data_IF_438884455344
#
_entry.id   IF_438884455344
#
_cell.length_a   1.000
_cell.length_b   1.000
_cell.length_c   1.000
_cell.angle_alpha   90.00
_cell.angle_beta   90.00
_cell.angle_gamma   90.00
#
_symmetry.space_group_name_H-M   'P 1'
#
loop_
_entity.id
_entity.type
_entity.pdbx_description
1 polymer ?
#
# COMPACT_ATOMS: atom_id res chain seq x y z
N UNK A 1 25.03 19.34 -32.65
CA UNK A 1 25.26 19.82 -30.92
C UNK A 1 26.46 20.28 -30.43
N UNK A 2 27.50 19.92 -30.87
CA UNK A 2 29.05 20.38 -30.29
C UNK A 2 29.27 21.75 -30.40
N UNK A 3 28.25 22.71 -31.12
CA UNK A 3 28.49 24.09 -31.62
C UNK A 3 28.05 25.32 -30.67
N UNK A 4 27.13 24.75 -29.39
CA UNK A 4 26.55 25.53 -28.66
C UNK A 4 26.86 25.47 -27.20
N UNK A 5 27.88 24.52 -27.38
CA UNK A 5 28.52 24.61 -26.05
C UNK A 5 29.76 25.52 -25.67
N UNK A 6 30.52 25.56 -26.90
CA UNK A 6 31.69 26.62 -26.44
C UNK A 6 31.59 27.66 -25.84
N UNK A 7 30.57 28.45 -26.32
CA UNK A 7 30.23 29.81 -25.56
C UNK A 7 29.75 30.31 -24.50
N UNK A 8 29.22 28.89 -24.17
CA UNK A 8 28.62 28.49 -22.58
C UNK A 8 29.59 29.27 -21.61
N UNK A 9 30.87 27.74 -22.17
CA UNK A 9 32.27 27.86 -21.40
C UNK A 9 32.73 28.74 -21.29
N UNK A 10 32.80 29.49 -22.05
CA UNK A 10 33.94 31.30 -22.12
C UNK A 10 32.90 31.82 -21.57
N UNK A 11 32.08 32.11 -20.84
CA UNK A 11 31.37 33.14 -19.70
C UNK A 11 31.87 33.05 -18.84
N UNK A 12 31.92 31.69 -18.36
CA UNK A 12 32.43 31.17 -16.84
C UNK A 12 33.62 31.32 -16.58
N UNK A 13 34.50 31.97 -17.50
CA UNK A 13 35.43 32.78 -16.94
C UNK A 13 35.93 34.62 -16.90
N UNK A 14 35.16 34.76 -15.56
CA UNK A 14 35.16 36.52 -15.02
C UNK A 14 36.39 36.19 -13.63
N UNK A 15 37.35 36.63 -13.90
CA UNK A 15 38.62 36.72 -12.90
C UNK A 15 38.38 38.08 -12.21
N UNK A 16 37.04 37.71 -11.45
CA UNK A 16 37.02 38.50 -9.96
C UNK A 16 35.68 37.89 -8.75
N UNK A 17 36.60 38.03 -7.67
CA UNK A 17 36.06 36.87 -6.97
C UNK A 17 34.20 37.09 -6.45
N UNK A 18 33.26 37.25 -7.77
CA UNK A 18 31.93 37.36 -7.73
C UNK A 18 31.71 36.14 -8.23
N UNK A 19 31.13 34.77 -7.34
CA UNK A 19 30.25 34.06 -7.38
C UNK A 19 29.20 34.63 -8.85
N UNK A 20 29.33 33.88 -9.98
CA UNK A 20 28.86 34.09 -11.12
C UNK A 20 27.22 33.86 -11.17
N UNK A 21 26.69 35.35 -11.18
CA UNK A 21 25.24 35.04 -11.14
C UNK A 21 24.47 33.66 -11.33
N UNK A 22 24.71 33.80 -12.49
CA UNK A 22 24.39 32.16 -13.37
C UNK A 22 24.49 31.09 -12.54
N UNK A 23 25.90 30.80 -11.89
CA UNK A 23 25.98 29.99 -10.73
C UNK A 23 25.07 29.91 -9.88
N UNK A 24 24.76 31.29 -8.79
CA UNK A 24 23.72 31.44 -8.03
C UNK A 24 22.20 30.94 -8.17
N UNK A 25 21.79 31.28 -9.65
CA UNK A 25 20.81 30.44 -10.19
C UNK A 25 20.65 29.26 -10.13
N UNK A 26 21.93 28.72 -10.64
CA UNK A 26 21.90 27.08 -11.43
C UNK A 26 22.11 26.22 -9.70
N UNK A 27 22.53 26.95 -8.94
CA UNK A 27 22.55 26.37 -7.29
C UNK A 27 20.79 26.45 -6.45
N UNK A 28 20.43 27.48 -6.67
CA UNK A 28 18.63 27.38 -6.48
C UNK A 28 18.05 26.63 -7.08
N UNK A 29 18.35 26.94 -8.46
CA UNK A 29 17.23 25.44 -9.45
C UNK A 29 17.92 23.37 -9.21
N UNK A 30 19.23 23.62 -9.27
CA UNK A 30 20.02 22.23 -9.09
C UNK A 30 19.20 21.88 -7.21
N UNK A 31 19.99 22.56 -6.79
CA UNK A 31 20.12 22.44 -5.18
C UNK A 31 18.45 21.07 -4.48
N UNK A 32 17.41 21.60 -5.07
CA UNK A 32 16.11 21.40 -4.49
C UNK A 32 16.51 20.20 -5.54
N UNK A 33 16.28 19.63 -6.60
CA UNK A 33 16.27 18.62 -7.61
C UNK A 33 17.61 17.39 -6.91
N UNK A 34 18.83 18.36 -6.28
CA UNK A 34 19.35 17.24 -5.96
C UNK A 34 18.97 16.59 -4.33
N UNK A 35 18.58 17.27 -3.62
CA UNK A 35 17.99 16.36 -2.32
C UNK A 35 16.76 16.17 -3.04
N UNK A 36 16.01 16.37 -3.78
CA UNK A 36 14.62 15.50 -4.15
C UNK A 36 15.65 14.17 -4.95
N UNK A 37 15.67 13.93 -5.62
CA UNK A 37 16.74 12.91 -5.97
C UNK A 37 17.50 12.28 -4.80
N UNK A 38 18.48 12.75 -4.40
CA UNK A 38 19.17 12.12 -3.88
C UNK A 38 19.06 11.43 -2.11
N UNK A 39 17.46 12.01 -1.51
CA UNK A 39 17.09 11.82 0.07
C UNK A 39 15.54 11.14 -0.39
N UNK A 40 14.90 12.02 -0.97
CA UNK A 40 13.63 11.91 -1.26
C UNK A 40 12.89 10.81 -2.13
N UNK A 41 13.54 10.74 -3.22
CA UNK A 41 13.40 9.23 -4.23
C UNK A 41 13.34 8.05 -3.66
N UNK A 42 14.56 7.46 -2.85
CA UNK A 42 14.73 6.73 -2.68
C UNK A 42 14.08 6.48 -1.03
N UNK A 43 13.66 7.43 -0.21
CA UNK A 43 12.85 7.10 0.66
C UNK A 43 11.25 6.88 0.50
N UNK A 44 10.70 7.35 -0.73
CA UNK A 44 9.39 6.90 -1.59
C UNK A 44 9.39 5.47 -1.83
N UNK A 45 10.47 5.68 -2.53
CA UNK A 45 10.67 4.01 -3.13
C UNK A 45 10.81 2.66 -1.99
N UNK A 46 11.68 3.25 -1.09
CA UNK A 46 11.32 2.52 0.31
C UNK A 46 10.32 1.95 0.89
N UNK A 47 9.53 3.20 1.32
CA UNK A 47 7.78 2.93 1.89
C UNK A 47 7.07 2.71 0.60
N UNK A 48 6.84 2.72 -0.80
CA UNK A 48 6.44 1.68 -1.64
C UNK A 48 6.34 0.69 -1.22
N UNK A 49 7.68 -0.31 -1.40
CA UNK A 49 7.75 -2.12 -0.87
C UNK A 49 7.53 -2.35 0.10
N UNK A 50 7.92 -1.10 1.17
CA UNK A 50 7.65 -1.68 2.26
C UNK A 50 6.03 -1.74 2.97
N UNK A 51 5.30 -0.59 2.41
CA UNK A 51 3.62 -0.88 2.62
C UNK A 51 3.15 -1.96 1.33
N UNK A 52 3.98 -2.31 0.47
CA UNK A 52 3.78 -3.50 -0.53
C UNK A 52 3.40 -4.83 0.15
N UNK A 53 5.13 -4.69 0.53
CA UNK A 53 5.35 -6.36 1.43
C UNK A 53 4.57 -6.76 2.65
N UNK A 54 3.95 -5.39 3.62
CA UNK A 54 3.22 -5.45 5.06
C UNK A 54 1.89 -5.78 4.47
N UNK A 55 1.35 -5.35 3.37
CA UNK A 55 0.14 -6.14 2.68
C UNK A 55 0.09 -7.46 2.40
N UNK A 56 1.18 -7.63 2.14
CA UNK A 56 0.93 -9.01 1.16
C UNK A 56 1.11 -10.12 2.01
N UNK A 57 2.08 -9.55 2.92
CA UNK A 57 2.60 -10.74 4.36
C UNK A 57 1.42 -10.62 5.07
N UNK A 58 0.95 -9.11 5.61
CA UNK A 58 -0.29 -9.01 6.28
C UNK A 58 -1.37 -10.68 5.61
N UNK A 59 -1.97 -10.04 4.66
CA UNK A 59 -3.01 -10.94 3.87
C UNK A 59 -2.39 -12.60 4.21
N UNK A 60 -1.43 -12.99 3.79
CA UNK A 60 -0.66 -14.21 3.87
C UNK A 60 -0.51 -14.83 5.13
N UNK A 61 -0.25 -13.97 6.26
CA UNK A 61 0.12 -14.91 7.54
C UNK A 61 -1.64 -14.68 8.27
N UNK A 62 -2.49 -13.81 7.80
CA UNK A 62 -4.07 -13.89 8.26
C UNK A 62 -4.65 -15.22 8.18
N UNK A 63 -4.33 -15.24 6.45
CA UNK A 63 -5.31 -16.57 5.79
C UNK A 63 -4.16 -18.20 6.79
N UNK A 64 -3.49 -18.01 7.02
CA UNK A 64 -3.10 -19.12 7.90
C UNK A 64 -3.94 -19.30 9.05
N UNK A 65 -4.33 -18.73 9.66
CA UNK A 65 -4.78 -18.21 11.04
C UNK A 65 -6.31 -19.18 10.92
N UNK A 66 -6.09 -20.41 10.76
CA UNK A 66 -7.70 -21.51 10.72
C UNK A 66 -8.05 -21.46 11.77
N UNK A 67 -9.48 -21.07 12.05
CA UNK A 67 -10.04 -21.39 12.53
C UNK A 67 -10.24 -23.23 13.07
N UNK A 68 -9.73 -24.29 13.71
CA UNK A 68 -9.17 -25.75 13.95
C UNK A 68 -10.83 -26.17 14.22
N UNK A 69 -11.48 -25.83 14.59
CA UNK A 69 -12.98 -26.37 14.78
C UNK A 69 -13.52 -26.46 13.48
N UNK A 70 -13.54 -25.17 12.36
CA UNK A 70 -14.10 -25.36 11.27
C UNK A 70 -13.58 -26.22 10.40
N UNK A 71 -11.75 -26.12 10.53
CA UNK A 71 -11.26 -26.88 9.37
C UNK A 71 -11.57 -28.69 9.60
N UNK A 72 -11.50 -29.07 11.19
CA UNK A 72 -12.40 -29.78 11.14
C UNK A 72 -13.49 -31.27 10.60
N UNK A 73 -14.62 -30.00 10.48
CA UNK A 73 -15.57 -30.35 9.62
C UNK A 73 -15.33 -29.99 8.30
N UNK A 74 -14.59 -29.97 7.74
CA UNK A 74 -13.82 -29.82 6.11
C UNK A 74 -14.14 -27.92 5.84
N UNK A 75 -14.48 -27.25 6.60
CA UNK A 75 -14.53 -25.70 6.36
C UNK A 75 -13.29 -24.92 6.48
N UNK A 76 -13.08 -24.13 5.12
CA UNK A 76 -11.93 -23.48 5.51
C UNK A 76 -11.88 -21.84 5.81
N UNK A 77 -11.79 -21.82 7.11
CA UNK A 77 -11.96 -20.24 7.92
C UNK A 77 -11.10 -19.55 8.60
N UNK A 78 -10.83 -18.65 8.48
CA UNK A 78 -10.02 -18.19 9.17
C UNK A 78 -10.63 -17.39 10.83
N UNK A 79 -10.01 -18.21 11.59
CA UNK A 79 -10.23 -17.90 13.16
C UNK A 79 -10.07 -15.97 12.90
N UNK A 80 -11.50 -15.30 13.63
CA UNK A 80 -11.12 -13.62 12.90
C UNK A 80 -10.38 -12.65 14.19
N UNK A 81 -10.31 -13.65 15.34
CA UNK A 81 -9.68 -13.16 16.80
C UNK A 81 -8.67 -13.08 16.29
N UNK A 82 -7.58 -14.23 16.51
CA UNK A 82 -6.39 -14.32 15.94
C UNK A 82 -5.52 -14.22 14.82
N UNK A 83 -6.36 -14.22 13.44
CA UNK A 83 -6.47 -13.47 12.33
C UNK A 83 -6.34 -11.79 12.71
N UNK A 84 -6.63 -11.06 13.37
CA UNK A 84 -6.96 -9.69 13.73
C UNK A 84 -6.01 -9.12 14.76
N UNK A 85 -5.67 -9.98 15.63
CA UNK A 85 -4.83 -10.08 16.32
C UNK A 85 -3.16 -9.83 15.92
N UNK A 86 -2.69 -11.08 14.95
CA UNK A 86 -1.55 -10.90 13.88
C UNK A 86 -1.54 -9.66 13.14
N UNK A 87 -3.04 -9.83 12.64
CA UNK A 87 -2.83 -8.26 11.43
C UNK A 87 -2.18 -7.39 12.17
N UNK A 88 -2.59 -6.50 13.12
CA UNK A 88 -2.47 -5.38 13.78
C UNK A 88 -1.04 -5.53 14.39
N UNK A 89 -0.71 -6.54 14.71
CA UNK A 89 1.03 -6.72 15.17
C UNK A 89 2.05 -6.60 13.72
N UNK A 90 1.17 -7.03 12.77
CA UNK A 90 2.21 -6.94 11.53
C UNK A 90 2.05 -5.95 11.10
N UNK A 91 1.21 -4.99 11.20
CA UNK A 91 0.88 -3.26 10.48
C UNK A 91 1.65 -2.85 11.41
N UNK A 92 1.51 -2.66 12.76
CA UNK A 92 1.71 -1.87 13.19
C UNK A 92 3.67 -2.11 13.45
N UNK A 93 3.70 -3.40 13.70
CA UNK A 93 5.13 -3.89 13.36
C UNK A 93 6.25 -3.04 12.25
N UNK A 94 5.21 -3.13 11.11
CA UNK A 94 6.20 -2.64 9.82
C UNK A 94 6.04 -1.34 9.40
N UNK A 95 4.86 -0.51 9.83
CA UNK A 95 5.09 1.03 9.83
C UNK A 95 5.50 1.65 11.24
N UNK A 96 6.06 0.80 12.12
CA UNK A 96 6.77 1.35 13.22
C UNK A 96 5.99 2.40 13.96
N UNK A 97 4.67 2.03 14.25
CA UNK A 97 3.18 2.59 15.03
C UNK A 97 3.67 1.82 16.54
N UNK A 98 3.37 2.88 17.70
CA UNK A 98 3.11 2.45 19.15
C UNK A 98 1.96 1.90 19.14
N UNK A 99 1.36 1.11 20.85
CA UNK A 99 0.14 0.96 21.11
C UNK A 99 -1.02 1.85 21.06
N UNK A 100 -0.51 3.30 20.55
CA UNK A 100 -1.77 4.09 20.18
C UNK A 100 -1.58 4.21 19.20
N UNK A 101 -0.98 3.63 17.62
CA UNK A 101 -1.17 3.65 16.81
C UNK A 101 -0.22 5.19 16.46
N UNK A 102 0.52 5.83 16.84
CA UNK A 102 1.35 6.83 16.62
C UNK A 102 2.58 6.60 16.24
N UNK A 103 2.99 7.21 15.07
CA UNK A 103 4.43 7.04 14.30
C UNK A 103 5.55 7.28 15.26
N UNK A 104 6.38 6.17 15.80
CA UNK A 104 7.51 6.85 16.42
C UNK A 104 8.63 7.61 15.87
N UNK A 105 7.73 8.31 15.03
CA UNK A 105 9.15 9.32 14.21
C UNK A 105 10.03 9.18 13.33
N UNK A 106 10.63 8.00 13.41
CA UNK A 106 11.37 7.08 12.65
C UNK A 106 11.03 6.46 11.71
N UNK A 107 9.79 6.05 11.10
CA UNK A 107 8.82 5.46 10.35
C UNK A 107 8.61 5.89 9.13
N UNK A 108 7.74 4.99 8.33
CA UNK A 108 7.55 5.66 6.92
C UNK A 108 6.30 6.90 6.94
N UNK A 109 5.79 7.09 8.05
CA UNK A 109 4.51 7.60 8.51
C UNK A 109 4.67 9.11 9.36
N UNK A 110 4.60 10.18 8.98
CA UNK A 110 4.51 11.17 9.80
C UNK A 110 3.51 11.70 10.51
N UNK A 111 2.09 11.06 10.17
CA UNK A 111 0.51 11.59 10.71
C UNK A 111 0.17 9.39 11.48
N UNK A 112 -0.75 9.53 12.62
CA UNK A 112 -1.23 8.44 12.43
C UNK A 112 -2.55 8.45 11.35
N UNK A 113 -2.49 7.20 10.83
CA UNK A 113 -3.30 6.30 10.36
C UNK A 113 -4.41 5.77 11.11
N UNK A 114 -5.82 5.38 10.89
CA UNK A 114 -6.61 4.77 10.93
C UNK A 114 -6.53 2.95 10.52
N UNK A 115 -6.26 1.95 11.33
CA UNK A 115 -6.59 0.83 11.24
C UNK A 115 -8.15 -0.16 11.34
N UNK A 116 -8.40 -0.51 10.15
CA UNK A 116 -9.54 -1.21 10.33
C UNK A 116 -9.96 -2.57 10.28
N UNK A 117 -10.71 -3.29 10.63
CA UNK A 117 -10.88 -4.58 10.48
C UNK A 117 -12.28 -4.94 10.59
N UNK A 118 -12.86 -5.52 9.22
CA UNK A 118 -14.44 -6.44 8.92
C UNK A 118 -14.19 -7.59 8.26
N UNK A 119 -15.11 -8.16 8.68
CA UNK A 119 -15.41 -9.41 8.23
C UNK A 119 -16.49 -9.77 7.33
N UNK A 120 -17.25 -8.85 6.56
CA UNK A 120 -18.16 -8.80 5.71
C UNK A 120 -18.10 -7.47 4.59
N UNK A 121 -18.59 -7.50 3.41
CA UNK A 121 -18.49 -6.89 2.43
C UNK A 121 -19.39 -5.54 2.59
N UNK A 122 -20.04 -5.59 3.25
CA UNK A 122 -21.02 -4.12 3.33
C UNK A 122 -20.29 -2.89 3.92
N UNK A 123 -19.22 -2.70 4.46
CA UNK A 123 -18.77 -1.82 4.62
C UNK A 123 -17.92 -1.33 2.98
N UNK A 124 -18.07 -1.88 2.17
CA UNK A 124 -17.27 -1.78 0.58
C UNK A 124 -18.64 -1.07 -0.27
N UNK A 125 -18.06 0.16 -0.95
CA UNK A 125 -19.14 0.79 -1.46
C UNK A 125 -19.69 -0.31 -2.20
N UNK A 126 -20.85 -0.49 -2.87
CA UNK A 126 -21.66 -1.15 -4.10
C UNK A 126 -21.53 -0.99 -4.88
N UNK A 127 -21.25 -0.83 -6.28
CA UNK A 127 -21.15 -0.71 -7.57
C UNK A 127 -22.68 -1.58 -8.58
N UNK A 128 -23.46 -1.06 -8.80
CA UNK A 128 -24.52 -1.85 -9.72
C UNK A 128 -24.54 -1.64 -10.95
N UNK A 129 -23.92 -2.67 -11.52
CA UNK A 129 -23.84 -2.32 -13.32
C UNK A 129 -25.69 -2.62 -13.44
N UNK A 130 -26.40 -1.34 -13.80
CA UNK A 130 -27.48 -1.27 -14.48
C UNK A 130 -28.00 -1.82 -15.63
N UNK A 131 -27.50 -2.08 -16.85
CA UNK A 131 -27.53 -3.27 -17.81
C UNK A 131 -27.42 -3.99 -17.51
N UNK A 132 -26.81 -5.15 -16.86
CA UNK A 132 -26.23 -6.54 -16.84
C UNK A 132 -27.02 -6.86 -14.69
N UNK A 133 -27.42 -5.50 -14.37
CA UNK A 133 -27.56 -6.24 -12.70
C UNK A 133 -26.38 -7.13 -11.86
N UNK A 134 -25.38 -6.45 -12.57
CA UNK A 134 -24.14 -7.18 -11.47
C UNK A 134 -23.51 -6.39 -10.35
N UNK A 135 -23.34 -6.98 -9.39
CA UNK A 135 -23.16 -6.05 -8.30
C UNK A 135 -21.21 -6.54 -8.23
N UNK A 136 -20.90 -5.55 -8.34
CA UNK A 136 -19.35 -5.23 -7.83
C UNK A 136 -19.08 -4.87 -6.16
N UNK A 137 -18.28 -4.93 -5.46
CA UNK A 137 -17.42 -3.79 -4.73
C UNK A 137 -15.99 -3.05 -5.10
N UNK A 138 -16.23 -2.19 -4.09
CA UNK A 138 -14.81 -1.25 -4.70
C UNK A 138 -14.30 -0.99 -3.04
N UNK A 139 -13.04 -1.05 -2.74
CA UNK A 139 -11.95 -0.81 -1.67
C UNK A 139 -12.20 0.77 -1.28
N UNK A 140 -11.70 0.91 0.24
CA UNK A 140 -12.19 2.57 0.30
C UNK A 140 -11.11 2.74 -0.19
N UNK A 141 -11.06 4.13 -0.72
CA UNK A 141 -9.99 5.08 -1.21
C UNK A 141 -9.37 6.12 -0.18
N UNK A 142 -10.17 5.94 1.30
CA UNK A 142 -9.74 6.64 2.62
C UNK A 142 -8.33 6.52 2.88
N UNK A 143 -7.83 7.25 3.27
CA UNK A 143 -6.37 7.24 4.18
C UNK A 143 -6.78 6.23 5.75
N UNK A 144 -5.85 4.76 5.13
CA UNK A 144 -5.78 4.49 6.62
C UNK A 144 -5.43 2.76 5.87
N UNK A 145 -5.27 1.67 6.71
CA UNK A 145 -5.30 0.16 6.96
C UNK A 145 -6.51 -0.57 6.52
N UNK A 146 -7.06 -0.99 5.73
CA UNK A 146 -8.34 -2.25 6.01
C UNK A 146 -8.22 -3.40 5.72
N UNK A 147 -7.90 -4.11 6.90
CA UNK A 147 -8.03 -5.88 6.87
C UNK A 147 -9.65 -6.25 6.42
N UNK A 148 -10.03 -6.53 5.17
CA UNK A 148 -11.09 -7.57 5.46
C UNK A 148 -10.72 -8.74 5.18
N UNK A 149 -11.60 -9.86 6.21
CA UNK A 149 -11.37 -11.28 6.10
C UNK A 149 -12.83 -11.72 6.10
N UNK A 150 -13.18 -12.42 4.05
CA UNK A 150 -14.19 -12.96 3.92
C UNK A 150 -14.18 -14.35 4.43
N UNK A 151 -15.08 -15.13 5.56
CA UNK A 151 -15.07 -16.42 5.63
C UNK A 151 -16.10 -16.95 4.56
N UNK A 152 -15.66 -17.69 3.55
CA UNK A 152 -16.50 -18.55 2.61
C UNK A 152 -18.20 -17.65 2.83
N UNK A 153 -17.97 -16.14 1.48
CA UNK A 153 -19.15 -15.77 1.28
C UNK A 153 -20.11 -16.49 0.82
N UNK A 154 -21.38 -15.86 1.11
CA UNK A 154 -22.65 -16.92 0.84
C UNK A 154 -23.01 -17.24 -1.17
N UNK A 155 -22.28 -15.65 -1.53
CA UNK A 155 -22.76 -15.87 -2.53
C UNK A 155 -21.21 -15.09 -3.63
N UNK A 156 -20.93 -15.62 -4.87
CA UNK A 156 -19.41 -15.26 -5.36
C UNK A 156 -19.48 -13.50 -4.91
N UNK A 157 -18.44 -12.59 -4.69
CA UNK A 157 -18.56 -11.49 -4.72
C UNK A 157 -17.23 -10.71 -5.47
N UNK A 158 -17.26 -10.11 -6.22
CA UNK A 158 -16.49 -9.14 -7.39
C UNK A 158 -15.83 -8.09 -6.37
N UNK A 159 -15.25 -7.92 -6.26
CA UNK A 159 -14.24 -6.77 -5.67
C UNK A 159 -12.96 -6.22 -6.59
N UNK A 160 -13.35 -4.90 -6.57
CA UNK A 160 -12.77 -4.24 -7.84
C UNK A 160 -11.36 -3.50 -6.91
N UNK A 161 -10.20 -4.00 -7.20
CA UNK A 161 -8.44 -4.00 -6.86
C UNK A 161 -7.70 -2.83 -7.82
N UNK A 162 -7.02 -2.24 -7.40
CA UNK A 162 -5.92 -1.42 -8.56
C UNK A 162 -5.34 -2.66 -9.52
N UNK A 163 -5.08 -4.09 -9.66
CA UNK A 163 -5.16 -4.87 -10.58
C UNK A 163 -5.62 -5.27 -11.18
N UNK A 164 -7.00 -5.15 -11.08
CA UNK A 164 -8.36 -5.46 -11.63
C UNK A 164 -9.79 -5.83 -10.91
N UNK A 165 -10.11 -6.37 -11.39
CA UNK A 165 -11.45 -6.83 -10.47
C UNK A 165 -10.72 -8.59 -9.56
N UNK A 166 -11.43 -9.16 -8.72
CA UNK A 166 -10.62 -10.40 -8.58
C UNK A 166 -12.16 -10.93 -7.85
N UNK A 167 -12.61 -12.07 -7.92
CA UNK A 167 -13.75 -12.54 -7.56
C UNK A 167 -13.34 -13.75 -6.67
N UNK A 168 -14.41 -13.55 -5.39
CA UNK A 168 -13.80 -14.12 -4.76
C UNK A 168 -15.67 -15.25 -4.14
N UNK A 169 -14.58 -16.83 -4.03
CA UNK A 169 -15.38 -17.39 -4.19
C UNK A 169 -15.37 -18.94 -2.79
N UNK A 170 -14.00 -18.61 -1.95
CA UNK A 170 -13.16 -18.85 -1.11
C UNK A 170 -13.03 -18.21 0.30
N UNK A 171 -12.45 -18.23 1.47
CA UNK A 171 -12.19 -17.92 2.39
C UNK A 171 -10.81 -16.73 1.64
N UNK A 172 -11.12 -15.66 2.25
CA UNK A 172 -9.87 -14.93 1.49
C UNK A 172 -10.01 -13.36 2.37
N UNK A 173 -8.66 -13.30 2.37
CA UNK A 173 -8.00 -12.19 3.07
C UNK A 173 -7.87 -10.68 2.44
N UNK A 174 -8.05 -9.58 2.50
CA UNK A 174 -8.02 -8.65 1.83
C UNK A 174 -6.88 -7.65 2.48
N UNK A 175 -5.94 -6.79 2.13
CA UNK A 175 -5.52 -5.96 3.03
C UNK A 175 -5.06 -4.91 2.21
N UNK A 176 -5.36 -3.62 2.10
CA UNK A 176 -5.40 -2.44 1.73
C UNK A 176 -5.07 -1.12 2.04
N UNK A 177 -3.97 -1.17 1.84
CA UNK A 177 -3.06 0.25 2.86
C UNK A 177 -3.10 1.65 1.76
N UNK A 178 -4.08 2.69 2.62
CA UNK A 178 -3.59 3.93 1.70
C UNK A 178 -3.26 4.61 2.64
N UNK A 179 -2.01 4.73 2.28
CA UNK A 179 -0.63 5.79 3.44
C UNK A 179 -0.36 7.24 2.70
N UNK A 180 -0.69 7.74 3.27
CA UNK A 180 -0.39 9.20 2.47
C UNK A 180 1.56 9.26 2.89
N UNK A 181 2.03 9.48 1.66
CA UNK A 181 3.49 10.10 2.03
C UNK A 181 4.14 11.64 1.31
N UNK A 182 4.36 12.05 2.56
CA UNK A 182 5.15 13.53 2.32
C UNK A 182 6.43 12.85 1.48
N UNK A 183 6.50 13.82 0.10
CA UNK A 183 7.64 14.64 -0.62
C UNK A 183 7.66 15.59 -0.06
N UNK A 184 9.18 16.05 -0.01
CA UNK A 184 9.73 17.47 0.40
C UNK A 184 10.08 18.61 -0.97
N UNK A 185 10.43 19.20 -1.09
CA UNK A 185 10.76 20.07 -2.06
C UNK A 185 9.40 20.67 -2.67
N UNK A 186 7.77 20.27 -2.98
CA UNK A 186 7.02 21.06 -3.13
C UNK A 186 5.95 20.82 -2.39
N UNK A 187 5.75 20.29 -0.88
CA UNK A 187 4.47 20.33 -0.09
C UNK A 187 3.64 19.30 -1.08
N UNK A 188 4.16 18.17 -1.52
CA UNK A 188 3.23 17.61 -2.25
C UNK A 188 3.22 15.92 -1.96
N UNK A 189 1.44 15.84 -1.37
CA UNK A 189 1.24 14.80 -0.39
C UNK A 189 0.86 13.84 -1.85
N UNK A 190 2.02 12.76 -1.58
CA UNK A 190 1.46 11.38 -2.43
C UNK A 190 0.60 10.41 -1.93
N UNK A 191 -0.45 10.03 -2.23
CA UNK A 191 -1.06 8.31 -1.68
C UNK A 191 -0.64 7.37 -2.26
N UNK A 192 0.20 6.29 -1.66
CA UNK A 192 0.76 5.34 -1.78
C UNK A 192 -0.53 4.47 -1.30
N UNK A 193 -1.11 3.50 -2.76
CA UNK A 193 -2.12 2.95 -2.58
C UNK A 193 -1.40 1.01 -2.60
N UNK A 194 -1.58 0.20 -2.29
CA UNK A 194 -1.33 -1.08 -2.27
C UNK A 194 -2.57 -2.08 -1.52
N UNK A 195 -2.90 -3.11 -1.91
CA UNK A 195 -3.76 -4.13 -1.78
C UNK A 195 -2.77 -5.64 -1.86
N UNK A 196 -2.34 -6.16 -1.04
CA UNK A 196 -2.72 -7.71 -0.49
C UNK A 196 -3.55 -8.29 -0.75
N UNK A 197 -3.65 -9.73 -1.41
CA UNK A 197 -5.11 -10.64 -1.04
C UNK A 197 -4.36 -11.73 -1.35
N UNK A 198 -4.84 -12.98 -0.44
CA UNK A 198 -4.51 -14.30 0.16
C UNK A 198 -6.07 -14.83 0.09
N UNK A 199 -5.99 -16.25 -0.74
CA UNK A 199 -7.32 -17.30 -0.29
C UNK A 199 -6.95 -18.38 0.05
N UNK A 200 -7.65 -19.02 0.46
CA UNK A 200 -7.60 -20.17 0.86
C UNK A 200 -8.94 -21.68 0.80
N UNK A 201 -8.74 -22.32 -0.14
CA UNK A 201 -9.48 -23.44 -0.28
C UNK A 201 -8.71 -24.78 0.25
N UNK A 202 -9.98 -25.65 -0.12
CA UNK A 202 -9.34 -27.15 0.43
C UNK A 202 -9.71 -27.41 -1.23
N UNK A 203 -7.93 -27.82 -1.49
CA UNK A 203 -8.36 -29.23 -2.96
C UNK A 203 -8.65 -30.25 -2.54
N UNK A 204 -9.54 -30.27 -3.43
CA UNK A 204 -10.46 -32.30 -3.60
C UNK A 204 -9.39 -32.52 -4.24
N UNK A 205 -8.20 -32.85 -3.92
CA UNK A 205 -6.83 -34.25 -4.21
C UNK A 205 -7.72 -35.51 -4.25
N UNK A 206 -8.44 -35.62 -5.76
CA UNK A 206 -8.49 -36.92 -6.02
C UNK A 206 -8.55 -37.95 -5.47
N UNK A 207 -10.52 -38.22 -5.57
CA UNK A 207 -11.01 -39.71 -5.40
C UNK A 207 -10.15 -40.46 -6.94
N UNK A 208 -9.85 -41.31 -6.47
CA UNK A 208 -9.59 -42.29 -7.41
C UNK A 208 -8.41 -43.64 -6.50
N UNK A 209 -9.30 -44.27 -6.15
CA UNK A 209 -8.86 -45.55 -5.87
C UNK A 209 -8.96 -46.81 -7.05
#
# INVERSE_FOLDING_TARGET
MKRIILPLLKRIENQKGSISMFILIIMIVFLPFTIWVGVQLPEKIQATYAIKQMAMNTADSVITRLDQAALSHGNVRVDMTEGMEVADLMIRGTLNLDAEGNPSGKGVLKEQIPIHFADTVTDLEKIENPATGEIRYKLPDKTGVYVYILNEPANPVTILTENGPIDIEHTTVIVRANIPIETGGFASRTMIRKTGVAEASLNETGGGS
#
